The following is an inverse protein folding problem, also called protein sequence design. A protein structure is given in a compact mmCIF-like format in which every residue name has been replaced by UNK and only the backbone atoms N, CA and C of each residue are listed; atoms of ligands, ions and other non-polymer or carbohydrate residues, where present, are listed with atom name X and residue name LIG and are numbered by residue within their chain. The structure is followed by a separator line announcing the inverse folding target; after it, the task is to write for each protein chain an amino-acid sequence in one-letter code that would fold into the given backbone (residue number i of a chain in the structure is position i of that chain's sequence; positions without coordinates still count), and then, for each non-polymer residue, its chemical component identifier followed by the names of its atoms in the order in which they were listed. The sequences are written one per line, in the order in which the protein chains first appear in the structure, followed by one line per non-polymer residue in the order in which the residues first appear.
data_IF_630787029124
#
_entry.id   IF_630787029124
#
_cell.length_a   1.000
_cell.length_b   1.000
_cell.length_c   1.000
_cell.angle_alpha   90.00
_cell.angle_beta   90.00
_cell.angle_gamma   90.00
#
_symmetry.space_group_name_H-M   'P 1'
#
loop_
_entity.id
_entity.type
_entity.pdbx_description
1 polymer ?
#
# COMPACT_ATOMS: atom_id res chain seq x y z
N UNK A 1 -14.39 20.46 8.21
CA UNK A 1 -14.15 20.05 9.63
C UNK A 1 -13.19 19.40 9.09
N UNK A 2 -12.27 19.08 10.17
CA UNK A 2 -10.87 18.04 10.15
C UNK A 2 -11.10 16.76 10.73
N UNK A 3 -11.27 15.48 9.91
CA UNK A 3 -11.77 14.20 10.32
C UNK A 3 -10.66 14.19 11.40
N UNK A 4 -11.04 13.94 12.78
CA UNK A 4 -9.77 13.57 13.73
C UNK A 4 -9.95 12.28 13.92
N UNK A 5 -10.78 11.10 14.02
CA UNK A 5 -11.03 9.78 13.85
C UNK A 5 -11.25 8.79 12.19
N UNK A 6 -11.07 7.77 12.43
CA UNK A 6 -12.24 6.66 11.18
C UNK A 6 -13.25 6.57 11.41
N UNK A 7 -14.11 6.70 12.36
CA UNK A 7 -15.67 6.97 12.81
C UNK A 7 -16.35 8.14 12.02
N UNK A 8 -15.34 9.22 12.39
CA UNK A 8 -16.26 10.71 11.55
C UNK A 8 -15.60 10.26 9.97
N UNK A 9 -14.90 9.91 9.66
CA UNK A 9 -14.48 9.57 8.15
C UNK A 9 -16.11 8.63 7.49
N UNK A 10 -15.87 7.50 8.17
CA UNK A 10 -16.89 6.84 7.90
C UNK A 10 -17.98 7.59 7.61
N UNK A 11 -18.46 7.85 9.10
CA UNK A 11 -20.14 8.62 9.01
C UNK A 11 -20.20 9.57 7.78
N UNK A 12 -19.07 10.13 7.34
CA UNK A 12 -19.39 10.97 5.78
C UNK A 12 -19.65 10.05 4.80
N UNK A 13 -19.24 8.85 4.47
CA UNK A 13 -19.42 7.87 3.18
C UNK A 13 -20.75 7.50 3.08
N UNK A 14 -21.10 7.21 1.85
CA UNK A 14 -22.27 6.26 1.36
C UNK A 14 -21.84 5.06 2.13
N UNK A 15 -22.82 4.34 2.28
CA UNK A 15 -22.92 2.95 2.77
C UNK A 15 -21.93 1.98 2.14
N UNK A 16 -22.13 2.01 0.70
CA UNK A 16 -21.09 1.34 -0.20
C UNK A 16 -19.54 1.61 -0.26
N UNK A 17 -19.26 3.17 -0.21
CA UNK A 17 -17.66 3.29 0.67
C UNK A 17 -17.22 2.78 2.18
N UNK A 18 -18.44 2.84 2.71
CA UNK A 18 -18.56 2.88 4.34
C UNK A 18 -17.88 1.36 4.26
N UNK A 19 -18.89 0.35 3.54
CA UNK A 19 -18.37 -1.04 3.58
C UNK A 19 -17.08 -1.32 2.97
N UNK A 20 -16.71 -0.56 1.82
CA UNK A 20 -15.56 -1.12 1.34
C UNK A 20 -14.44 -0.47 1.96
N UNK A 21 -14.76 0.73 2.82
CA UNK A 21 -13.18 1.12 4.02
C UNK A 21 -13.09 -0.03 5.56
N UNK A 22 -14.23 -0.32 5.60
CA UNK A 22 -14.81 -1.24 6.61
C UNK A 22 -13.53 -2.47 6.18
N UNK A 23 -13.52 -2.76 5.04
CA UNK A 23 -13.33 -4.08 4.59
C UNK A 23 -11.84 -4.54 4.24
N UNK A 24 -11.21 -2.90 4.13
CA UNK A 24 -10.13 -2.90 3.63
C UNK A 24 -8.91 -2.45 5.00
N UNK A 25 -9.52 -1.76 5.92
CA UNK A 25 -9.20 -1.23 7.33
C UNK A 25 -8.59 -2.73 7.95
N UNK A 26 -9.71 -4.13 7.58
CA UNK A 26 -9.68 -5.22 8.25
C UNK A 26 -8.37 -5.99 7.03
N UNK A 27 -8.09 -5.68 5.91
CA UNK A 27 -7.16 -6.43 5.27
C UNK A 27 -5.86 -5.83 5.74
N UNK A 28 -6.06 -4.79 5.90
CA UNK A 28 -4.79 -3.92 6.89
C UNK A 28 -4.65 -4.07 8.43
N UNK A 29 -5.13 -5.20 9.28
CA UNK A 29 -5.12 -5.94 10.24
C UNK A 29 -5.72 -4.64 11.04
N UNK A 30 -6.64 -4.12 11.07
CA UNK A 30 -7.65 -3.47 11.71
C UNK A 30 -6.81 -1.48 11.89
N UNK A 31 -6.12 -1.37 10.64
CA UNK A 31 -5.23 -0.15 10.82
C UNK A 31 -5.73 0.70 10.30
N UNK A 32 -6.27 1.79 11.35
CA UNK A 32 -6.77 3.24 10.46
C UNK A 32 -5.96 4.08 10.03
N UNK A 33 -5.73 3.99 8.79
CA UNK A 33 -5.19 5.45 7.95
C UNK A 33 -5.25 6.58 8.95
N UNK A 34 -5.85 7.59 9.57
CA UNK A 34 -5.98 8.25 10.05
C UNK A 34 -5.36 8.16 11.60
N UNK A 35 -5.12 7.58 12.11
CA UNK A 35 -4.34 7.18 13.34
C UNK A 35 -2.83 7.18 12.87
N UNK A 36 -2.22 6.87 12.10
CA UNK A 36 -1.25 6.70 11.20
C UNK A 36 -0.10 7.77 11.43
N UNK A 37 0.73 8.28 11.84
CA UNK A 37 1.82 9.63 11.77
C UNK A 37 3.08 9.15 10.92
N UNK A 38 3.70 9.84 10.80
CA UNK A 38 5.01 10.20 9.65
C UNK A 38 5.84 9.24 10.49
N UNK A 39 5.93 9.09 11.64
CA UNK A 39 7.01 8.88 12.95
C UNK A 39 7.25 6.92 13.04
N UNK A 40 5.82 6.61 12.57
CA UNK A 40 5.37 5.62 12.25
C UNK A 40 5.97 4.78 11.29
N UNK A 41 6.27 5.13 10.54
CA UNK A 41 6.85 4.84 9.05
C UNK A 41 8.45 5.06 8.77
N UNK A 42 8.90 3.78 8.38
CA UNK A 42 10.31 3.86 8.16
C UNK A 42 10.69 3.61 6.43
N UNK A 43 11.75 4.25 6.22
CA UNK A 43 12.32 4.55 4.53
C UNK A 43 13.16 3.21 4.83
N UNK A 44 12.86 2.12 4.71
CA UNK A 44 13.78 0.91 5.07
C UNK A 44 13.43 0.05 3.14
N UNK A 45 14.39 -0.32 2.66
CA UNK A 45 14.01 -0.66 1.46
C UNK A 45 14.22 -2.48 1.78
N UNK A 46 14.91 -3.15 2.97
CA UNK A 46 14.56 -4.40 3.26
C UNK A 46 13.86 -4.93 3.56
N UNK A 47 12.82 -3.84 3.99
CA UNK A 47 11.54 -4.33 4.56
C UNK A 47 10.11 -3.82 3.11
N UNK A 48 10.67 -3.70 2.15
CA UNK A 48 9.82 -3.89 0.94
C UNK A 48 9.76 -5.13 0.50
N UNK A 49 8.52 -5.54 0.20
CA UNK A 49 8.09 -6.91 -0.37
C UNK A 49 9.44 -7.01 -1.60
N UNK A 50 9.71 -8.23 -1.65
CA UNK A 50 11.35 -8.92 -2.40
C UNK A 50 10.37 -9.29 -3.65
N UNK A 51 10.13 -8.22 -4.32
CA UNK A 51 9.72 -8.52 -5.86
C UNK A 51 10.46 -9.19 -7.12
N UNK A 52 10.90 -10.74 -7.03
CA UNK A 52 11.59 -10.69 -8.13
C UNK A 52 10.75 -11.29 -9.75
N UNK A 53 11.85 -11.52 -10.74
CA UNK A 53 11.40 -11.72 -11.94
C UNK A 53 10.05 -13.09 -12.28
N UNK A 54 10.45 -13.70 -11.17
CA UNK A 54 9.14 -14.53 -11.00
C UNK A 54 8.52 -14.13 -10.61
N UNK A 55 7.95 -13.87 -9.56
CA UNK A 55 6.97 -13.37 -9.45
C UNK A 55 6.00 -12.14 -10.61
N UNK A 56 6.71 -11.64 -11.05
CA UNK A 56 6.21 -10.42 -11.94
C UNK A 56 6.00 -11.24 -12.78
N UNK A 57 6.61 -12.66 -13.59
CA UNK A 57 6.34 -13.23 -14.74
C UNK A 57 4.83 -14.06 -14.01
N UNK A 58 4.95 -14.78 -12.70
CA UNK A 58 3.69 -15.06 -12.24
C UNK A 58 2.47 -14.54 -12.34
N UNK A 59 2.60 -12.65 -11.84
CA UNK A 59 1.43 -12.13 -12.03
C UNK A 59 1.25 -11.74 -13.44
N UNK A 60 1.90 -11.48 -13.99
CA UNK A 60 1.39 -10.82 -15.57
C UNK A 60 1.39 -12.41 -16.26
N UNK A 61 1.80 -13.14 -16.50
CA UNK A 61 1.59 -14.14 -17.13
C UNK A 61 0.50 -16.10 -16.79
N UNK A 62 0.78 -15.81 -15.91
CA UNK A 62 0.51 -17.05 -15.19
C UNK A 62 -0.82 -17.07 -14.00
N UNK A 63 -1.25 -15.67 -13.55
CA UNK A 63 -2.14 -15.13 -12.72
C UNK A 63 -2.86 -14.66 -14.39
N UNK A 64 -4.35 -15.28 -13.83
CA UNK A 64 -5.02 -14.07 -14.21
C UNK A 64 -4.79 -12.46 -14.18
N UNK A 65 -4.02 -11.87 -14.83
CA UNK A 65 -4.00 -10.26 -14.62
C UNK A 65 -4.96 -9.60 -15.97
N UNK A 66 -5.43 -8.86 -15.55
CA UNK A 66 -6.49 -8.42 -16.61
C UNK A 66 -5.58 -7.24 -17.82
N UNK A 67 -4.53 -7.46 -17.55
CA UNK A 67 -3.42 -6.90 -18.02
C UNK A 67 -2.98 -7.47 -19.38
N UNK A 68 -3.80 -6.80 -20.70
CA UNK A 68 -2.88 -7.28 -21.68
C UNK A 68 -1.49 -6.97 -22.51
N UNK A 69 -1.21 -7.78 -23.16
CA UNK A 69 0.03 -7.63 -23.36
C UNK A 69 0.63 -5.54 -24.31
N UNK A 70 -1.14 -5.73 -25.06
CA UNK A 70 -1.21 -4.24 -25.50
C UNK A 70 -1.75 -3.20 -24.39
N UNK A 71 -2.11 -3.46 -23.31
CA UNK A 71 -2.47 -2.30 -21.84
C UNK A 71 -1.02 -2.24 -21.63
N UNK A 72 -0.16 -3.38 -21.52
CA UNK A 72 1.46 -2.97 -20.60
C UNK A 72 2.27 -2.17 -22.15
N UNK A 73 1.97 -2.25 -23.17
CA UNK A 73 2.66 -1.11 -24.11
C UNK A 73 1.63 0.03 -24.53
N UNK A 74 0.44 0.24 -23.37
CA UNK A 74 -0.14 1.33 -24.14
C UNK A 74 0.68 2.47 -23.19
N UNK A 75 0.11 3.76 -23.46
CA UNK A 75 1.24 4.49 -23.32
C UNK A 75 1.24 5.24 -21.94
N UNK A 76 -0.18 4.84 -21.26
CA UNK A 76 -0.20 4.97 -19.54
C UNK A 76 1.05 4.39 -18.68
N UNK A 77 1.09 3.19 -19.26
CA UNK A 77 2.18 2.61 -18.84
C UNK A 77 3.23 2.84 -19.32
N UNK A 78 3.73 3.01 -20.31
CA UNK A 78 5.06 4.18 -20.99
C UNK A 78 5.17 5.50 -19.56
N UNK A 79 4.00 5.98 -19.60
CA UNK A 79 3.96 7.13 -18.73
C UNK A 79 4.90 6.86 -17.22
N UNK A 80 3.63 6.19 -16.66
CA UNK A 80 4.03 5.23 -15.50
C UNK A 80 5.59 4.94 -15.28
N UNK A 81 6.03 4.33 -16.37
CA UNK A 81 7.64 4.52 -16.25
C UNK A 81 8.05 5.37 -16.14
N UNK A 82 8.02 6.54 -17.16
CA UNK A 82 8.43 7.97 -17.42
C UNK A 82 8.97 8.79 -16.25
N UNK A 83 7.31 8.38 -15.00
CA UNK A 83 7.31 9.67 -13.98
C UNK A 83 8.30 8.63 -12.52
N UNK A 84 8.47 7.00 -12.51
CA UNK A 84 9.54 6.45 -12.16
C UNK A 84 10.63 7.08 -12.14
N UNK A 85 11.35 6.73 -13.54
CA UNK A 85 12.60 6.98 -14.35
C UNK A 85 12.89 8.36 -14.09
N UNK A 86 11.80 9.12 -14.09
CA UNK A 86 12.47 10.89 -14.23
C UNK A 86 12.63 10.94 -12.57
N UNK A 87 12.32 9.92 -11.68
CA UNK A 87 12.07 10.35 -10.31
C UNK A 87 11.17 11.26 -9.75
N UNK A 88 9.87 11.33 -10.47
CA UNK A 88 8.89 11.60 -9.90
C UNK A 88 8.02 11.16 -9.23
N UNK A 89 8.42 9.82 -8.18
CA UNK A 89 7.70 8.78 -7.51
C UNK A 89 8.99 8.78 -6.01
N UNK A 90 8.10 8.88 -5.53
CA UNK A 90 8.96 9.04 -3.88
C UNK A 90 8.67 7.29 -3.29
N UNK A 91 9.71 7.11 -2.50
CA UNK A 91 9.93 5.54 -2.08
C UNK A 91 8.75 5.48 -1.24
N UNK A 92 8.50 4.65 -1.24
CA UNK A 92 7.22 4.14 -0.27
C UNK A 92 7.81 3.81 0.84
N UNK A 93 6.70 4.54 2.32
CA UNK A 93 7.25 4.78 3.40
C UNK A 93 6.78 3.21 4.15
N UNK A 94 7.01 2.75 4.88
CA UNK A 94 6.48 0.94 6.07
C UNK A 94 6.54 1.26 6.91
N UNK A 95 5.03 0.89 7.52
CA UNK A 95 5.03 0.99 8.90
C UNK A 95 6.22 -0.43 9.63
N UNK A 96 6.81 0.62 10.40
CA UNK A 96 7.51 -0.32 11.42
C UNK A 96 6.94 -1.28 11.82
N UNK A 97 7.82 -2.75 11.74
CA UNK A 97 6.67 -3.79 12.21
C UNK A 97 7.08 -3.65 13.86
N UNK A 98 5.91 -4.14 14.57
CA UNK A 98 6.00 -4.28 16.17
C UNK A 98 7.35 -4.60 16.54
N UNK A 99 7.77 -4.06 17.32
CA UNK A 99 9.66 -4.91 18.04
C UNK A 99 9.10 -5.31 18.58
N UNK A 100 9.45 -6.71 18.86
CA UNK A 100 9.17 -7.92 19.56
C UNK A 100 10.19 -6.91 21.15
N UNK A 101 9.17 -6.97 22.15
CA UNK A 101 9.38 -7.03 23.21
C UNK A 101 10.74 -7.55 23.73
N UNK A 102 12.12 -6.76 23.62
CA UNK A 102 13.17 -7.66 23.91
C UNK A 102 12.68 -7.94 26.23
N UNK A 103 12.52 -9.33 26.24
CA UNK A 103 12.43 -9.45 27.66
C UNK A 103 14.12 -9.47 28.45
N UNK A 104 13.90 -8.16 28.70
CA UNK A 104 15.37 -7.96 29.43
C UNK A 104 14.56 -8.45 31.19
N UNK A 105 15.27 -9.99 31.20
CA UNK A 105 15.39 -10.64 32.32
C UNK A 105 16.51 -10.07 32.86
N UNK A 106 16.45 -9.46 33.83
CA UNK A 106 17.51 -9.11 35.00
C UNK A 106 17.54 -10.10 35.96
#
# INVERSE_FOLDING_TARGET
MAVSSSQDYAATLCQKDCERYEEKTRLCGGLDPFTLVAADFVSDMDLWLRVDSTNIFEFLVLRTSFTTRDQLKSRKALEGHNFVTSGWVREPWIKSPPTPRSSSNN
#
